data_IF_130780927825
#
_entry.id   IF_130780927825
#
_cell.length_a   1.000
_cell.length_b   1.000
_cell.length_c   1.000
_cell.angle_alpha   90.00
_cell.angle_beta   90.00
_cell.angle_gamma   90.00
#
_symmetry.space_group_name_H-M   'P 1'
#
loop_
_entity.id
_entity.type
_entity.pdbx_description
1 polymer ?
#
# COMPACT_ATOMS: atom_id res chain seq x y z
N UNK A 1 -3.36 34.20 -12.24
CA UNK A 1 -3.19 32.53 -11.23
C UNK A 1 -2.99 33.45 -9.71
N UNK A 2 -3.86 32.79 -9.03
CA UNK A 2 -3.63 32.93 -8.17
C UNK A 2 -2.37 32.18 -6.80
N UNK A 3 -2.40 32.34 -5.57
CA UNK A 3 -1.37 31.29 -4.72
C UNK A 3 -1.50 30.02 -5.21
N UNK A 4 -2.61 29.43 -4.82
CA UNK A 4 -3.13 27.90 -5.11
C UNK A 4 -2.69 27.42 -6.46
N UNK A 5 -2.92 28.34 -7.63
CA UNK A 5 -2.39 28.01 -9.05
C UNK A 5 -1.17 27.97 -9.20
N UNK A 6 -0.55 28.84 -8.51
CA UNK A 6 1.07 28.73 -8.80
C UNK A 6 2.01 27.70 -7.82
N UNK A 7 0.99 27.15 -6.57
CA UNK A 7 1.68 26.01 -5.99
C UNK A 7 1.37 24.89 -6.25
N UNK A 8 0.54 24.49 -7.29
CA UNK A 8 0.33 23.61 -8.31
C UNK A 8 0.71 23.12 -9.23
N UNK A 9 1.13 24.09 -10.13
CA UNK A 9 2.46 24.30 -10.95
C UNK A 9 3.76 24.12 -10.50
N UNK A 10 3.82 24.49 -9.70
CA UNK A 10 5.38 24.35 -9.38
C UNK A 10 5.06 22.51 -8.58
N UNK A 11 4.45 22.29 -7.91
CA UNK A 11 4.36 20.77 -7.84
C UNK A 11 4.79 19.67 -8.90
N UNK A 12 3.67 20.11 -10.03
CA UNK A 12 3.59 19.46 -11.16
C UNK A 12 4.92 19.39 -12.06
N UNK A 13 5.44 20.81 -12.03
CA UNK A 13 6.76 20.45 -12.21
C UNK A 13 7.97 20.13 -11.43
N UNK A 14 8.15 19.81 -10.29
CA UNK A 14 8.71 18.91 -9.48
C UNK A 14 8.54 17.62 -9.42
N UNK A 15 7.32 17.14 -10.07
CA UNK A 15 6.83 16.06 -9.91
C UNK A 15 7.45 15.61 -10.91
N UNK A 16 7.72 15.87 -12.27
CA UNK A 16 8.25 15.74 -13.22
C UNK A 16 9.71 15.40 -12.99
N UNK A 17 10.27 16.29 -12.25
CA UNK A 17 11.27 16.27 -12.36
C UNK A 17 12.13 15.02 -11.06
N UNK A 18 11.55 14.74 -10.35
CA UNK A 18 10.98 13.69 -9.62
C UNK A 18 11.41 12.18 -10.51
N UNK A 19 10.41 12.29 -11.47
CA UNK A 19 9.92 11.14 -12.33
C UNK A 19 11.48 11.30 -12.65
N UNK A 20 11.81 12.08 -13.24
CA UNK A 20 13.22 11.41 -14.22
C UNK A 20 14.03 11.54 -13.30
N UNK A 21 14.85 11.47 -11.71
CA UNK A 21 15.58 11.41 -11.32
C UNK A 21 15.19 9.83 -10.28
N UNK A 22 14.36 9.29 -10.47
CA UNK A 22 13.73 7.68 -10.32
C UNK A 22 13.93 7.04 -11.38
N UNK A 23 14.02 8.11 -12.78
CA UNK A 23 14.48 7.07 -14.16
C UNK A 23 15.92 6.80 -14.00
N UNK A 24 16.80 7.71 -13.46
CA UNK A 24 18.11 7.63 -13.90
C UNK A 24 18.63 6.76 -12.35
N UNK A 25 18.01 6.72 -11.45
CA UNK A 25 18.43 5.78 -10.29
C UNK A 25 19.18 4.68 -10.45
N UNK A 26 20.19 4.88 -9.46
CA UNK A 26 20.98 3.39 -9.52
C UNK A 26 20.32 2.23 -8.89
N UNK A 27 20.15 0.48 -9.62
CA UNK A 27 19.70 -0.40 -9.04
C UNK A 27 20.32 -0.96 -7.95
N UNK A 28 19.88 -0.88 -6.98
CA UNK A 28 20.57 -1.91 -5.42
C UNK A 28 19.84 -3.35 -5.82
N UNK A 29 21.29 -4.00 -5.78
CA UNK A 29 21.25 -5.70 -5.97
C UNK A 29 20.80 -5.66 -4.18
N UNK A 30 19.75 -6.63 -4.00
CA UNK A 30 19.38 -6.87 -2.91
C UNK A 30 19.73 -8.83 -3.19
N UNK A 31 18.90 -9.28 -1.55
CA UNK A 31 19.06 -10.90 -1.21
C UNK A 31 17.46 -11.36 -2.04
N UNK A 32 17.40 -12.34 -2.05
CA UNK A 32 15.74 -13.13 -2.25
C UNK A 32 15.48 -13.20 -0.71
N UNK A 33 14.35 -12.90 -0.62
CA UNK A 33 13.68 -13.00 0.68
C UNK A 33 12.47 -13.92 0.96
N UNK A 34 12.53 -14.90 1.89
CA UNK A 34 11.63 -15.57 2.70
C UNK A 34 10.04 -14.75 2.67
N UNK A 35 8.91 -15.53 2.49
CA UNK A 35 7.72 -14.87 2.89
C UNK A 35 6.81 -16.00 3.07
N UNK A 36 5.73 -15.81 3.51
CA UNK A 36 4.33 -16.68 3.44
C UNK A 36 3.40 -16.43 3.36
N UNK A 37 2.75 -17.08 2.46
CA UNK A 37 0.82 -17.00 1.93
C UNK A 37 0.59 -18.50 2.33
N UNK A 38 -0.97 -18.46 2.53
CA UNK A 38 -1.72 -19.63 2.46
C UNK A 38 -1.62 -20.61 1.92
N UNK A 39 -0.39 -20.91 1.04
CA UNK A 39 0.15 -22.32 0.70
C UNK A 39 1.66 -23.01 1.06
N UNK A 40 2.00 -21.65 2.15
CA UNK A 40 2.94 -21.52 2.84
C UNK A 40 4.27 -20.84 2.45
N UNK A 41 5.69 -21.08 2.10
CA UNK A 41 6.92 -20.57 2.56
C UNK A 41 6.81 -20.15 0.33
N UNK A 42 7.00 -19.54 0.40
CA UNK A 42 7.60 -18.34 -0.77
C UNK A 42 8.44 -17.35 -0.74
N UNK A 43 9.21 -17.37 -1.89
CA UNK A 43 10.20 -15.80 -2.34
C UNK A 43 9.71 -14.91 -2.46
N UNK A 44 10.44 -13.64 -2.86
CA UNK A 44 10.32 -12.36 -3.15
C UNK A 44 10.44 -12.73 -5.04
N UNK A 45 11.17 -13.10 -4.97
CA UNK A 45 11.83 -13.62 -6.64
C UNK A 45 9.92 -14.49 -7.15
N UNK A 46 9.23 -15.28 -6.47
CA UNK A 46 8.02 -15.84 -6.49
C UNK A 46 7.02 -14.88 -6.76
N UNK A 47 6.91 -14.07 -6.30
CA UNK A 47 5.80 -12.78 -6.31
C UNK A 47 6.41 -11.94 -7.62
N UNK A 48 7.17 -11.94 -8.42
CA UNK A 48 7.46 -11.45 -10.20
C UNK A 48 6.59 -12.52 -10.74
N UNK A 49 5.86 -13.83 -10.38
CA UNK A 49 5.82 -14.33 -11.71
C UNK A 49 6.51 -14.82 -12.39
N UNK A 50 5.78 -14.35 -13.86
CA UNK A 50 6.07 -14.17 -15.03
C UNK A 50 7.01 -12.78 -15.34
N UNK A 51 6.67 -11.76 -14.92
CA UNK A 51 6.63 -10.50 -14.94
C UNK A 51 8.19 -9.91 -14.71
N UNK A 52 9.25 -8.53 -14.93
CA UNK A 52 10.25 -8.30 -14.66
C UNK A 52 10.26 -7.36 -14.03
N UNK A 53 9.13 -6.70 -13.48
CA UNK A 53 9.04 -5.90 -12.26
C UNK A 53 8.09 -6.23 -11.56
N UNK A 54 8.69 -5.88 -10.14
CA UNK A 54 7.34 -5.75 -9.35
C UNK A 54 7.50 -4.83 -8.22
N UNK A 55 6.06 -4.30 -7.93
CA UNK A 55 5.67 -3.87 -7.10
C UNK A 55 5.44 -4.30 -5.71
N UNK A 56 5.48 -3.89 -4.65
CA UNK A 56 5.34 -4.36 -3.10
C UNK A 56 4.87 -3.08 -2.52
N UNK A 57 3.24 -3.46 -2.03
CA UNK A 57 3.26 -2.52 -0.95
C UNK A 57 3.19 -3.33 0.08
N UNK A 58 3.66 -2.56 0.97
CA UNK A 58 3.74 -2.32 2.85
C UNK A 58 3.09 -1.86 3.45
N UNK A 59 2.15 -2.74 3.96
CA UNK A 59 1.39 -2.83 4.87
C UNK A 59 1.63 -2.95 6.40
N UNK A 60 0.94 -2.31 6.98
CA UNK A 60 1.53 -2.29 8.47
C UNK A 60 1.01 -3.57 9.15
N UNK A 61 0.02 -3.90 8.73
CA UNK A 61 -1.49 -5.17 9.20
C UNK A 61 -2.91 -4.08 9.59
N UNK A 62 -3.20 -5.30 9.74
CA UNK A 62 -4.73 -5.19 10.70
C UNK A 62 -4.89 -3.97 11.43
N UNK A 63 -3.64 -3.54 12.29
CA UNK A 63 -3.98 -2.59 13.48
C UNK A 63 -4.22 -0.94 13.04
N UNK A 64 -3.18 -0.90 11.47
CA UNK A 64 -3.11 0.27 10.90
C UNK A 64 -4.45 0.96 9.87
N UNK A 65 -5.39 1.48 10.62
CA UNK A 65 -6.14 2.27 9.72
C UNK A 65 -6.08 3.08 8.25
N UNK A 66 -4.97 3.53 8.24
CA UNK A 66 -4.55 4.15 7.13
C UNK A 66 -3.76 3.08 6.11
N UNK A 67 -3.27 2.06 6.53
CA UNK A 67 -2.53 1.19 6.05
C UNK A 67 -4.21 0.32 5.28
N UNK A 68 -5.43 0.41 5.56
CA UNK A 68 -6.53 -0.50 4.90
C UNK A 68 -7.29 0.80 4.10
N UNK A 69 -6.75 2.47 4.55
CA UNK A 69 -7.67 3.63 3.42
C UNK A 69 -6.79 3.47 2.42
N UNK A 70 -4.66 3.09 2.15
CA UNK A 70 -4.46 2.95 1.68
C UNK A 70 -4.97 1.73 0.40
N UNK A 71 -5.14 0.65 0.63
CA UNK A 71 -5.24 -0.59 0.26
C UNK A 71 -6.65 -0.81 -0.12
N UNK A 72 -7.94 -0.02 0.59
CA UNK A 72 -9.01 0.42 -0.28
C UNK A 72 -9.33 0.76 -1.51
N UNK A 73 -8.23 2.40 -1.08
CA UNK A 73 -8.25 3.16 -2.62
C UNK A 73 -7.46 2.56 -3.66
N UNK A 74 -6.22 1.78 -3.29
CA UNK A 74 -5.60 1.15 -4.37
C UNK A 74 -5.73 -0.32 -4.92
N UNK A 75 -7.02 -0.90 -4.81
CA UNK A 75 -7.85 -1.95 -4.85
C UNK A 75 -8.42 -1.76 -6.30
N UNK A 76 -8.96 -0.58 -6.57
CA UNK A 76 -9.65 -0.12 -7.77
C UNK A 76 -8.19 -0.47 -9.27
N UNK A 77 -6.87 -0.03 -8.64
CA UNK A 77 -6.14 -0.08 -10.04
C UNK A 77 -5.37 -1.13 -9.87
N UNK A 78 -5.83 -2.59 -9.19
CA UNK A 78 -4.81 -3.63 -9.33
C UNK A 78 -4.91 -4.42 -10.85
N UNK A 79 -6.00 -4.50 -11.48
CA UNK A 79 -5.92 -4.99 -12.85
C UNK A 79 -5.11 -4.35 -14.09
N UNK A 80 -5.18 -2.93 -13.56
CA UNK A 80 -4.51 -2.18 -14.80
C UNK A 80 -3.07 -2.11 -14.41
N UNK A 81 -2.51 -2.25 -12.87
CA UNK A 81 -1.07 -2.50 -12.47
C UNK A 81 -0.88 -3.87 -12.87
N UNK A 82 -1.23 -5.09 -12.97
CA UNK A 82 -0.76 -6.29 -13.36
C UNK A 82 -1.47 -6.39 -14.70
N UNK A 83 -2.28 -5.98 -15.51
CA UNK A 83 -1.42 -5.72 -17.06
C UNK A 83 0.01 -5.67 -17.45
N UNK A 84 0.77 -4.83 -16.79
CA UNK A 84 1.87 -4.52 -17.06
C UNK A 84 3.09 -4.82 -15.76
N UNK A 85 2.82 -5.30 -14.83
CA UNK A 85 3.81 -5.31 -13.55
C UNK A 85 3.53 -6.48 -13.07
N UNK A 86 3.65 -6.91 -12.15
CA UNK A 86 3.88 -7.88 -10.57
C UNK A 86 3.20 -7.04 -8.99
N UNK A 87 2.36 -7.38 -8.64
CA UNK A 87 2.27 -6.67 -7.78
C UNK A 87 1.55 -7.14 -6.47
N UNK A 88 1.97 -7.16 -5.39
CA UNK A 88 1.84 -7.93 -4.15
C UNK A 88 1.55 -6.75 -3.16
N UNK A 89 1.17 -7.23 -1.89
CA UNK A 89 0.86 -6.34 -0.80
C UNK A 89 1.39 -7.44 0.44
N UNK A 90 2.12 -7.06 0.77
CA UNK A 90 3.08 -7.61 2.67
C UNK A 90 2.44 -7.01 3.32
N UNK A 91 2.46 -7.91 4.77
CA UNK A 91 2.11 -7.38 6.31
C UNK A 91 2.82 -8.27 6.92
N UNK A 92 3.05 -7.63 8.52
CA UNK A 92 3.14 -8.71 9.27
C UNK A 92 2.46 -9.68 9.88
N UNK A 93 1.04 -9.62 9.26
CA UNK A 93 -0.14 -10.28 9.71
C UNK A 93 0.50 -11.98 9.02
N UNK A 94 -0.54 -13.06 9.89
CA UNK A 94 -0.63 -14.04 9.17
C UNK A 94 -1.39 -14.43 8.27
N UNK A 95 -0.95 -15.24 6.82
CA UNK A 95 -1.60 -15.35 6.15
C UNK A 95 -3.04 -15.55 6.34
N UNK A 96 -3.36 -15.72 7.25
CA UNK A 96 -4.98 -16.36 8.17
C UNK A 96 -5.80 -14.94 7.92
N UNK A 97 -4.95 -14.30 8.59
CA UNK A 97 -5.58 -12.71 9.16
C UNK A 97 -5.62 -11.59 7.76
N UNK A 98 -4.82 -11.95 6.54
CA UNK A 98 -4.34 -11.09 5.71
C UNK A 98 -5.89 -11.65 5.28
N UNK A 99 -5.99 -13.12 4.93
CA UNK A 99 -7.10 -13.41 3.90
C UNK A 99 -8.76 -12.96 4.34
N UNK A 100 -8.42 -12.98 6.00
CA UNK A 100 -9.63 -12.44 6.24
C UNK A 100 -10.09 -10.63 6.42
N UNK A 101 -8.89 -10.46 6.04
CA UNK A 101 -8.76 -8.84 6.05
C UNK A 101 -9.40 -8.54 4.74
N UNK A 102 -8.77 -9.23 3.35
CA UNK A 102 -9.03 -9.06 2.25
C UNK A 102 -10.43 -9.38 1.58
N UNK A 103 -10.68 -10.38 2.23
CA UNK A 103 -12.27 -10.91 2.02
C UNK A 103 -13.00 -9.84 2.36
N UNK A 104 -12.91 -9.61 4.08
CA UNK A 104 -13.86 -8.85 4.67
C UNK A 104 -13.81 -7.28 3.40
N UNK A 105 -12.68 -6.84 2.67
CA UNK A 105 -12.93 -6.11 2.20
C UNK A 105 -13.03 -5.82 0.65
N UNK A 106 -13.15 -7.06 0.19
CA UNK A 106 -13.18 -7.67 -1.12
C UNK A 106 -11.86 -7.12 -1.90
N UNK A 107 -10.56 -6.91 -1.42
CA UNK A 107 -9.05 -6.90 -2.23
C UNK A 107 -9.18 -7.73 -3.00
N UNK A 108 -8.07 -7.36 -3.66
CA UNK A 108 -7.70 -8.76 -4.43
C UNK A 108 -6.36 -8.50 -5.02
N UNK A 109 -5.11 -8.16 -4.05
CA UNK A 109 -3.96 -8.17 -3.94
C UNK A 109 -3.79 -9.34 -4.02
N UNK A 110 -2.43 -10.09 -4.60
CA UNK A 110 -1.70 -10.99 -3.68
C UNK A 110 -0.62 -10.30 -2.94
N UNK A 111 -1.21 -11.08 -1.47
CA UNK A 111 -1.01 -10.96 0.03
C UNK A 111 0.15 -11.97 0.12
N UNK A 112 1.31 -11.58 0.82
CA UNK A 112 2.46 -12.24 1.59
C UNK A 112 2.45 -11.56 3.25
N UNK A 113 2.76 -12.52 3.92
CA UNK A 113 3.15 -12.35 4.88
C UNK A 113 4.74 -12.35 5.28
N UNK A 114 5.73 -10.99 5.67
CA UNK A 114 7.06 -11.02 6.03
C UNK A 114 7.11 -11.19 7.81
N UNK A 115 6.26 -12.10 8.35
CA UNK A 115 6.54 -12.64 9.64
C UNK A 115 8.04 -13.17 9.63
N UNK A 116 9.00 -12.90 10.36
CA UNK A 116 9.90 -14.12 11.00
C UNK A 116 10.99 -13.51 9.68
N UNK A 117 10.76 -12.84 8.66
CA UNK A 117 11.50 -12.47 7.46
C UNK A 117 12.69 -11.23 8.08
N UNK A 118 13.84 -10.77 7.56
CA UNK A 118 14.39 -9.35 8.02
C UNK A 118 14.00 -8.45 7.08
N UNK A 119 12.74 -9.12 5.57
CA UNK A 119 12.23 -8.38 4.39
C UNK A 119 12.22 -6.65 5.55
N UNK A 120 11.43 -6.42 6.03
CA UNK A 120 10.44 -5.49 6.04
C UNK A 120 11.23 -4.27 6.73
N UNK A 121 12.87 -4.57 7.76
CA UNK A 121 13.71 -3.78 8.23
C UNK A 121 14.68 -3.43 7.56
N UNK A 122 15.13 -4.60 5.92
CA UNK A 122 16.24 -4.32 4.95
C UNK A 122 15.54 -3.36 3.79
N UNK A 123 13.85 -3.89 3.81
CA UNK A 123 13.53 -3.21 2.93
C UNK A 123 12.52 -1.97 2.98
N UNK A 124 12.51 -1.47 4.22
CA UNK A 124 11.89 -0.15 4.82
C UNK A 124 11.60 0.89 3.87
N UNK A 125 10.86 1.18 3.88
CA UNK A 125 10.76 3.37 2.96
C UNK A 125 11.46 3.60 4.15
N UNK A 126 11.16 3.58 5.37
CA UNK A 126 12.03 4.44 6.15
C UNK A 126 13.14 4.17 7.16
N UNK A 127 14.03 4.64 7.12
CA UNK A 127 15.21 4.00 7.94
C UNK A 127 15.48 3.66 8.99
N UNK A 128 15.45 2.60 9.86
CA UNK A 128 14.98 2.53 11.08
C UNK A 128 13.81 1.70 11.89
N UNK A 129 13.38 1.86 10.59
CA UNK A 129 11.56 0.94 11.44
C UNK A 129 11.86 0.03 10.69
N UNK A 130 10.94 -0.98 11.34
CA UNK A 130 11.11 -2.20 11.13
C UNK A 130 9.68 -2.74 10.38
N UNK A 131 8.49 -1.28 10.61
CA UNK A 131 7.45 -1.95 9.70
C UNK A 131 6.67 -0.48 9.82
N UNK A 132 7.21 0.10 8.26
CA UNK A 132 6.49 1.33 7.66
C UNK A 132 6.11 1.15 6.49
N UNK A 133 4.52 2.37 6.39
CA UNK A 133 3.81 2.08 4.96
C UNK A 133 4.51 2.40 3.65
N UNK A 134 4.13 2.09 2.71
CA UNK A 134 4.67 2.53 1.64
C UNK A 134 4.48 1.51 0.21
N UNK A 135 5.68 1.73 -0.65
CA UNK A 135 5.48 0.88 -2.04
C UNK A 135 6.89 1.02 -2.15
N UNK A 136 7.38 -0.67 -2.72
CA UNK A 136 8.89 -0.59 -3.20
C UNK A 136 8.47 -1.44 -4.97
N UNK A 137 9.34 -0.73 -5.65
CA UNK A 137 9.39 -1.49 -6.75
C UNK A 137 11.11 -2.32 -7.04
N UNK A 138 10.71 -3.14 -7.59
CA UNK A 138 11.61 -4.27 -7.84
C UNK A 138 11.95 -4.30 -9.32
N UNK A 139 13.13 -4.93 -9.75
CA UNK A 139 13.51 -5.42 -10.83
C UNK A 139 14.03 -6.84 -10.67
N UNK A 140 13.75 -7.71 -11.73
CA UNK A 140 14.66 -9.44 -11.61
C UNK A 140 15.19 -9.13 -13.17
N UNK A 141 16.54 -9.90 -13.02
CA UNK A 141 17.49 -10.16 -14.23
C UNK A 141 17.70 -11.60 -13.77
N UNK A 142 17.00 -12.77 -14.09
CA UNK A 142 17.07 -14.08 -13.86
C UNK A 142 16.75 -14.33 -12.60
N UNK A 143 17.38 -14.90 -11.65
CA UNK A 143 17.36 -15.02 -9.99
C UNK A 143 17.58 -13.67 -9.36
N UNK A 144 18.81 -12.81 -10.08
CA UNK A 144 18.80 -11.78 -8.59
C UNK A 144 17.80 -10.59 -9.10
N UNK A 145 18.01 -10.02 -7.48
CA UNK A 145 16.74 -8.95 -7.81
C UNK A 145 17.31 -7.72 -7.58
N UNK A 146 17.07 -6.70 -8.01
CA UNK A 146 17.18 -5.04 -7.49
C UNK A 146 16.08 -4.60 -7.41
N UNK A 147 16.42 -3.83 -6.43
CA UNK A 147 15.47 -2.36 -5.38
C UNK A 147 15.65 -1.17 -6.44
N UNK A 148 14.84 -0.51 -6.83
CA UNK A 148 15.06 0.40 -7.69
C UNK A 148 14.53 1.92 -7.27
N UNK A 149 12.94 1.78 -6.94
CA UNK A 149 12.75 3.10 -6.28
C UNK A 149 11.75 2.96 -5.16
N UNK A 150 11.21 3.68 -4.31
CA UNK A 150 10.36 3.26 -3.34
C UNK A 150 9.58 4.69 -2.59
N UNK A 151 8.56 4.66 -1.95
CA UNK A 151 8.16 6.17 -1.70
C UNK A 151 7.40 5.29 -0.38
N UNK A 152 7.22 6.10 0.94
CA UNK A 152 6.73 5.95 1.98
C UNK A 152 4.91 6.41 1.59
N UNK A 153 4.13 5.77 2.16
CA UNK A 153 2.98 5.98 2.60
C UNK A 153 2.45 7.23 4.12
N UNK A 154 1.45 8.40 3.75
CA UNK A 154 1.57 9.36 4.81
C UNK A 154 0.50 10.22 3.86
N UNK A 155 -0.21 10.89 5.62
CA UNK A 155 -0.68 12.39 4.96
C UNK A 155 0.08 12.69 3.54
N UNK A 156 -1.10 13.53 2.91
CA UNK A 156 -0.44 14.46 1.71
C UNK A 156 0.52 13.55 0.69
N UNK A 157 0.26 12.21 0.90
CA UNK A 157 0.94 10.96 -0.11
C UNK A 157 0.12 11.43 -1.47
N UNK A 158 0.95 11.05 -2.87
CA UNK A 158 0.09 10.72 -3.93
C UNK A 158 -0.60 9.31 -4.12
N UNK A 159 -0.68 8.64 -3.33
CA UNK A 159 -0.86 7.36 -3.40
C UNK A 159 -2.58 7.16 -2.75
N UNK A 160 -2.78 8.01 -2.31
CA UNK A 160 -3.99 8.20 -1.83
C UNK A 160 -4.77 9.46 -1.59
N UNK A 161 -5.72 9.67 -2.78
CA UNK A 161 -6.28 10.97 -3.59
C UNK A 161 -6.98 11.56 -2.49
N UNK A 162 -7.83 10.67 -1.59
CA UNK A 162 -8.40 11.21 -0.09
C UNK A 162 -7.95 12.43 0.46
N UNK A 163 -6.66 11.97 0.66
CA UNK A 163 -5.95 13.67 1.05
C UNK A 163 -6.13 14.62 0.43
N UNK A 164 -5.88 15.11 -0.84
CA UNK A 164 -5.85 16.18 -1.80
C UNK A 164 -7.61 16.49 -1.55
N UNK A 165 -8.55 15.53 -1.62
CA UNK A 165 -10.04 16.15 -1.26
C UNK A 165 -10.33 16.35 -0.09
N UNK A 166 -9.74 15.78 0.90
CA UNK A 166 -9.64 16.37 2.18
C UNK A 166 -9.19 18.37 2.52
N UNK A 167 -7.99 18.29 1.49
CA UNK A 167 -7.45 19.88 1.67
C UNK A 167 -8.52 20.54 0.65
N UNK A 168 -9.73 20.31 -0.19
CA UNK A 168 -10.60 20.90 -1.03
C UNK A 168 -11.37 21.87 0.51
N UNK A 169 -11.56 20.71 1.35
CA UNK A 169 -12.66 21.14 2.47
C UNK A 169 -11.59 21.82 3.64
N UNK A 170 -10.46 22.27 3.13
CA UNK A 170 -9.69 22.88 4.46
C UNK A 170 -9.16 21.87 5.80
N UNK A 171 -9.73 20.39 5.19
CA UNK A 171 -9.41 19.44 6.27
C UNK A 171 -7.91 18.86 6.09
N UNK A 172 -7.04 18.23 7.41
CA UNK A 172 -5.92 17.53 7.59
C UNK A 172 -6.33 16.13 8.50
N UNK A 173 -5.16 15.20 8.39
CA UNK A 173 -5.20 14.54 9.37
C UNK A 173 -5.66 14.54 10.93
N UNK A 174 -4.83 16.18 11.05
CA UNK A 174 -5.39 16.55 12.56
C UNK A 174 -7.07 16.65 12.67
N UNK A 175 -7.85 16.46 11.64
CA UNK A 175 -9.12 16.86 11.60
C UNK A 175 -10.24 15.55 10.90
N UNK A 176 -9.42 14.62 10.55
CA UNK A 176 -9.66 13.30 10.46
C UNK A 176 -9.22 12.40 10.50
N UNK A 177 -9.50 10.65 10.81
CA UNK A 177 -8.89 9.85 9.95
C UNK A 177 -9.74 8.53 10.01
N UNK A 178 -9.28 7.50 9.35
CA UNK A 178 -10.21 6.59 8.72
C UNK A 178 -10.52 5.96 9.93
N UNK A 179 -11.56 5.28 9.20
CA UNK A 179 -12.73 4.24 10.19
C UNK A 179 -12.29 2.85 9.63
N UNK A 180 -12.37 1.66 10.82
CA UNK A 180 -12.79 0.29 10.03
C UNK A 180 -14.35 0.35 9.39
N UNK A 181 -15.29 0.73 10.02
CA UNK A 181 -16.53 0.96 9.44
C UNK A 181 -16.84 2.25 8.88
N UNK A 182 -17.95 2.60 8.07
CA UNK A 182 -18.40 4.11 7.84
C UNK A 182 -20.11 3.61 8.06
N UNK A 183 -20.63 2.82 8.24
CA UNK A 183 -22.12 2.61 7.71
C UNK A 183 -22.37 1.84 9.50
N UNK A 184 -23.64 2.96 10.04
CA UNK A 184 -23.73 3.12 11.31
C UNK A 184 -25.10 2.55 10.77
N UNK A 185 -25.83 1.61 11.76
CA UNK A 185 -27.00 0.80 12.39
C UNK A 185 -27.85 2.06 12.33
N UNK A 186 -29.02 2.27 11.74
CA UNK A 186 -30.39 3.43 12.41
C UNK A 186 -30.54 3.23 13.87
N UNK A 187 -30.71 4.35 14.40
CA UNK A 187 -31.33 4.17 15.74
C UNK A 187 -32.48 3.57 16.27
N UNK A 188 -33.58 4.00 14.94
CA UNK A 188 -35.18 2.66 15.09
C UNK A 188 -35.08 2.07 14.43
N UNK A 189 -35.38 1.04 14.22
CA UNK A 189 -35.66 0.07 13.14
C UNK A 189 -37.24 -0.18 13.06
N UNK A 190 -37.47 -0.14 12.20
CA UNK A 190 -38.63 -0.11 11.28
C UNK A 190 -39.84 -1.51 12.40
N UNK A 191 -38.53 -2.35 12.54
CA UNK A 191 -39.37 -3.58 13.07
C UNK A 191 -39.08 -3.53 14.70
N UNK A 192 -38.93 -2.82 15.03
CA UNK A 192 -38.11 -2.63 16.15
C UNK A 192 -36.87 -2.91 17.15
N UNK A 193 -36.24 -3.62 16.26
CA UNK A 193 -35.48 -4.24 16.06
C UNK A 193 -35.18 -5.56 17.06
N UNK A 194 -36.05 -6.37 16.20
CA UNK A 194 -35.82 -7.74 16.73
C UNK A 194 -34.86 -8.49 16.27
N UNK A 195 -34.96 -9.23 17.34
CA UNK A 195 -33.32 -10.23 16.90
C UNK A 195 -32.31 -9.62 16.29
N UNK A 196 -32.05 -8.07 17.01
CA UNK A 196 -30.65 -7.48 16.38
C UNK A 196 -29.62 -8.25 17.04
N UNK A 197 -28.45 -8.95 16.52
CA UNK A 197 -27.10 -8.81 17.18
C UNK A 197 -26.48 -7.81 17.76
N UNK A 198 -26.07 -7.57 19.04
CA UNK A 198 -24.99 -6.47 19.49
C UNK A 198 -24.04 -6.56 18.25
#
# INVERSE_FOLDING_TARGET
MNEIEKLEKQIFELKKQLRDLRASSEPQRIQNYALRDLSGELSLLDLFGEKSILFVIHNMGQGCRYCTLWADGLNGFVPHLEDKFALAMVSKDSPDEQRRMANARGWRFRMASHAGSSYAQEQTVCPGEDNYPGIVCYRRDGERIFRMNAASFGPGDDYCSMWSILALAGHDESSWTPQYSYWKRPSTMDDGGLNLDD
#
